data_IF_336335172858
#
_entry.id   IF_336335172858
#
_cell.length_a   1.000
_cell.length_b   1.000
_cell.length_c   1.000
_cell.angle_alpha   90.00
_cell.angle_beta   90.00
_cell.angle_gamma   90.00
#
_symmetry.space_group_name_H-M   'P 1'
#
loop_
_entity.id
_entity.type
_entity.pdbx_description
1 polymer ?
#
# COMPACT_ATOMS: atom_id res chain seq x y z
N UNK A 1 2.30 -53.30 -27.21
CA UNK A 1 3.35 -52.55 -26.50
C UNK A 1 3.53 -51.90 -27.10
N UNK A 2 3.11 -50.42 -26.81
CA UNK A 2 3.64 -49.18 -27.87
C UNK A 2 2.73 -47.92 -26.87
N UNK A 3 3.50 -47.94 -25.76
CA UNK A 3 2.76 -46.91 -24.76
C UNK A 3 3.61 -45.37 -25.03
N UNK A 4 2.87 -44.11 -25.97
CA UNK A 4 3.78 -42.89 -26.26
C UNK A 4 4.15 -42.47 -24.61
N UNK A 5 5.51 -42.10 -25.16
CA UNK A 5 6.33 -41.29 -23.57
C UNK A 5 6.35 -39.62 -24.06
N UNK A 6 5.50 -38.62 -23.21
CA UNK A 6 5.56 -37.09 -23.75
C UNK A 6 6.99 -36.69 -22.94
N UNK A 7 8.04 -35.65 -23.39
CA UNK A 7 8.12 -35.11 -22.36
C UNK A 7 8.24 -33.25 -22.80
N UNK A 8 7.21 -33.01 -22.56
CA UNK A 8 7.02 -31.57 -22.64
C UNK A 8 8.12 -30.84 -21.61
N UNK A 9 8.65 -30.17 -21.82
CA UNK A 9 10.07 -28.93 -21.92
C UNK A 9 9.25 -27.95 -20.72
N UNK A 10 10.49 -27.35 -19.74
CA UNK A 10 9.90 -26.67 -18.59
C UNK A 10 9.98 -25.21 -19.27
N UNK A 11 8.55 -24.79 -19.36
CA UNK A 11 8.35 -23.45 -19.48
C UNK A 11 8.63 -23.07 -18.07
N UNK A 12 9.30 -22.19 -17.78
CA UNK A 12 9.58 -21.60 -16.58
C UNK A 12 8.96 -20.01 -17.43
N UNK A 13 7.66 -19.30 -16.81
CA UNK A 13 7.37 -18.15 -16.90
C UNK A 13 8.38 -17.39 -16.21
N UNK A 14 9.48 -16.79 -17.33
CA UNK A 14 10.07 -15.22 -16.88
C UNK A 14 8.61 -14.48 -17.00
N UNK A 15 8.45 -14.06 -15.14
CA UNK A 15 7.22 -12.84 -15.36
C UNK A 15 8.09 -11.91 -15.37
N UNK A 16 8.32 -10.83 -16.43
CA UNK A 16 9.24 -9.39 -16.30
C UNK A 16 7.85 -8.72 -16.28
N UNK A 17 8.21 -8.40 -14.75
CA UNK A 17 7.67 -7.61 -13.57
C UNK A 17 7.98 -5.76 -14.70
N UNK A 18 7.38 -5.24 -14.94
CA UNK A 18 8.12 -4.10 -15.53
C UNK A 18 8.67 -3.09 -14.00
N UNK A 19 9.60 -2.97 -14.11
CA UNK A 19 10.59 -2.00 -13.10
C UNK A 19 9.90 -0.82 -12.31
N UNK A 20 9.60 -0.45 -14.10
CA UNK A 20 8.88 0.86 -14.05
C UNK A 20 7.43 1.04 -13.21
N UNK A 21 6.97 -0.18 -13.30
CA UNK A 21 5.86 -0.14 -11.97
C UNK A 21 5.45 -0.45 -10.69
N UNK A 22 6.41 -1.14 -10.47
CA UNK A 22 7.03 -1.27 -9.16
C UNK A 22 7.70 -0.49 -8.62
N UNK A 23 8.67 0.73 -9.16
CA UNK A 23 8.99 1.93 -8.39
C UNK A 23 8.34 2.79 -7.91
N UNK A 24 6.83 2.89 -9.28
CA UNK A 24 5.69 4.18 -8.92
C UNK A 24 5.64 3.63 -7.41
N UNK A 25 4.95 2.67 -6.76
CA UNK A 25 4.69 1.62 -5.59
C UNK A 25 5.47 2.40 -4.47
N UNK A 26 7.00 2.71 -4.62
CA UNK A 26 7.69 2.81 -3.27
C UNK A 26 7.55 4.30 -3.09
N UNK A 27 7.50 5.14 -4.12
CA UNK A 27 7.55 6.45 -4.27
C UNK A 27 7.10 7.61 -3.11
N UNK A 28 5.74 6.78 -2.86
CA UNK A 28 4.41 7.30 -1.99
C UNK A 28 4.83 6.76 -1.20
N UNK A 29 5.67 6.48 -0.30
CA UNK A 29 5.74 5.87 0.73
C UNK A 29 6.75 6.72 1.80
N UNK A 30 6.09 7.55 3.21
CA UNK A 30 7.46 8.59 3.41
C UNK A 30 7.76 7.52 4.66
N UNK A 31 8.92 7.17 4.79
CA UNK A 31 9.27 6.89 5.68
C UNK A 31 10.24 7.53 6.96
N UNK A 32 9.23 8.68 7.10
CA UNK A 32 9.87 10.06 7.49
C UNK A 32 11.49 10.22 8.17
N UNK A 33 12.32 11.04 8.42
CA UNK A 33 13.45 11.21 8.61
C UNK A 33 14.37 9.82 8.74
N UNK A 34 15.56 9.97 7.55
CA UNK A 34 16.22 8.70 6.91
C UNK A 34 17.78 9.00 7.59
N UNK A 35 18.04 8.11 7.97
CA UNK A 35 19.87 7.96 8.32
C UNK A 35 21.08 8.48 6.96
N UNK A 36 22.25 8.48 7.26
CA UNK A 36 22.63 8.87 5.97
C UNK A 36 22.98 7.19 5.01
N UNK A 37 23.21 5.75 5.67
CA UNK A 37 23.73 4.90 5.27
C UNK A 37 22.01 4.48 4.38
N UNK A 38 21.16 4.71 4.79
CA UNK A 38 19.44 4.40 4.37
C UNK A 38 19.63 5.10 3.19
N UNK A 39 19.81 7.38 3.47
CA UNK A 39 19.60 7.90 1.84
C UNK A 39 20.16 7.69 1.18
N UNK A 40 21.85 7.19 1.08
CA UNK A 40 22.51 6.49 -0.04
C UNK A 40 21.79 5.54 -0.64
N UNK A 41 21.77 4.83 -0.07
CA UNK A 41 20.58 3.42 -0.44
C UNK A 41 19.74 3.96 -1.68
N UNK A 42 19.09 4.63 -1.20
CA UNK A 42 17.35 5.46 -1.47
C UNK A 42 17.56 5.99 -2.37
N UNK A 43 18.79 6.85 -2.70
CA UNK A 43 19.22 7.68 -3.82
C UNK A 43 20.11 6.61 -4.90
N UNK A 44 20.66 5.75 -4.45
CA UNK A 44 20.96 4.51 -5.58
C UNK A 44 19.82 4.02 -5.89
N UNK A 45 18.87 3.80 -5.07
CA UNK A 45 17.87 3.35 -6.16
C UNK A 45 16.38 4.18 -6.36
N UNK A 46 17.05 5.05 -6.36
CA UNK A 46 16.01 6.36 -7.07
C UNK A 46 17.14 7.28 -7.95
N UNK A 47 18.11 6.40 -8.51
CA UNK A 47 18.94 7.35 -9.50
C UNK A 47 18.14 7.58 -10.67
N UNK A 48 17.18 6.80 -11.37
CA UNK A 48 16.40 7.13 -12.26
C UNK A 48 14.99 6.96 -12.09
N UNK A 49 14.63 7.45 -10.57
CA UNK A 49 13.12 8.19 -10.70
C UNK A 49 12.65 9.03 -11.09
N UNK A 50 11.75 9.09 -12.12
CA UNK A 50 11.28 10.42 -12.66
C UNK A 50 10.24 11.36 -12.31
N UNK A 51 9.70 10.03 -11.05
CA UNK A 51 8.78 11.15 -10.35
C UNK A 51 9.38 12.06 -9.56
N UNK A 52 8.96 13.50 -10.20
CA UNK A 52 9.52 14.11 -9.54
C UNK A 52 9.18 14.79 -7.83
N UNK A 53 7.60 13.71 -7.46
CA UNK A 53 7.30 14.25 -6.39
C UNK A 53 7.89 12.90 -5.67
N UNK A 54 8.62 12.02 -5.34
CA UNK A 54 9.26 10.87 -4.68
C UNK A 54 9.56 11.52 -3.44
N UNK A 55 9.20 11.00 -2.73
CA UNK A 55 8.74 11.63 -1.22
C UNK A 55 10.44 10.89 -0.69
N UNK A 56 10.32 9.35 -1.06
CA UNK A 56 11.73 8.78 -0.77
C UNK A 56 13.35 9.74 -1.02
N UNK A 57 12.96 9.93 -2.45
CA UNK A 57 14.35 10.73 -2.99
C UNK A 57 14.44 12.44 -2.15
N UNK A 58 13.42 12.60 -2.07
CA UNK A 58 13.45 14.08 -1.38
C UNK A 58 14.26 13.99 -0.10
N UNK A 59 13.54 12.73 0.83
CA UNK A 59 13.84 12.53 2.12
C UNK A 59 15.37 12.16 2.33
N UNK A 60 16.03 11.84 1.29
CA UNK A 60 17.30 11.22 1.25
C UNK A 60 18.20 12.55 1.05
N UNK A 61 17.95 13.48 0.20
CA UNK A 61 18.59 14.46 -0.35
C UNK A 61 18.28 15.66 1.23
N UNK A 62 17.69 15.55 1.37
CA UNK A 62 17.16 16.42 3.20
C UNK A 62 18.57 16.21 3.91
N UNK A 63 19.42 15.01 3.72
CA UNK A 63 20.57 15.13 4.74
C UNK A 63 21.54 15.69 4.12
N UNK A 64 21.81 16.18 2.88
CA UNK A 64 23.06 16.96 1.76
C UNK A 64 22.23 18.62 2.17
N UNK A 65 21.49 18.61 1.66
CA UNK A 65 20.60 19.55 1.67
C UNK A 65 19.51 20.28 2.48
N UNK A 66 19.46 20.70 3.61
CA UNK A 66 18.35 20.95 4.61
C UNK A 66 17.11 22.47 4.29
N UNK A 67 17.93 22.63 3.12
CA UNK A 67 16.72 23.77 2.00
C UNK A 67 15.58 22.98 1.37
N UNK A 68 15.96 21.50 0.91
CA UNK A 68 15.09 20.16 0.33
C UNK A 68 13.63 20.13 1.58
N UNK A 69 12.27 20.61 1.45
CA UNK A 69 11.21 20.67 1.78
C UNK A 69 10.16 19.89 1.45
N UNK A 70 10.20 18.67 2.33
CA UNK A 70 9.39 17.56 2.21
C UNK A 70 8.26 18.14 2.34
N UNK A 71 7.19 17.65 1.98
CA UNK A 71 6.26 18.33 2.52
C UNK A 71 5.87 17.66 3.90
N UNK A 72 5.77 18.35 5.29
CA UNK A 72 5.21 17.81 6.26
C UNK A 72 3.42 17.39 6.31
N UNK A 73 3.06 16.43 6.56
CA UNK A 73 1.66 15.54 6.89
C UNK A 73 0.99 16.79 7.05
N UNK A 74 0.18 17.22 5.94
CA UNK A 74 -1.15 17.64 6.04
C UNK A 74 -2.03 16.73 7.10
N UNK A 75 -2.39 17.86 7.93
CA UNK A 75 -3.64 17.68 9.20
C UNK A 75 -4.06 16.12 8.70
N UNK A 76 -3.82 14.98 8.86
CA UNK A 76 -5.00 13.46 9.02
C UNK A 76 -6.64 13.95 8.84
N UNK A 77 -7.38 14.14 7.71
CA UNK A 77 -8.49 14.47 8.08
C UNK A 77 -9.32 13.75 8.84
N UNK A 78 -9.08 12.46 9.51
CA UNK A 78 -9.69 11.40 9.79
C UNK A 78 -8.63 11.49 11.53
N UNK A 79 -9.73 11.25 12.48
CA UNK A 79 -9.49 11.55 13.89
C UNK A 79 -9.02 10.11 14.32
N UNK A 80 -8.29 10.47 15.15
CA UNK A 80 -7.28 8.87 15.90
C UNK A 80 -8.22 8.26 16.69
N UNK A 81 -9.82 8.89 17.17
CA UNK A 81 -10.42 7.58 17.86
C UNK A 81 -11.81 7.58 16.77
N UNK A 82 -11.73 8.12 15.51
CA UNK A 82 -12.23 6.64 14.19
C UNK A 82 -11.63 5.67 13.63
N UNK A 83 -9.70 6.29 13.86
CA UNK A 83 -9.39 5.35 12.93
C UNK A 83 -9.66 4.07 14.30
N UNK A 84 -9.27 4.52 15.43
CA UNK A 84 -9.30 3.57 16.67
C UNK A 84 -10.64 2.14 16.42
N UNK A 85 -11.46 3.30 16.55
CA UNK A 85 -13.06 2.54 16.55
C UNK A 85 -12.74 1.72 15.23
N UNK A 86 -12.55 1.97 13.74
CA UNK A 86 -12.32 1.20 12.83
C UNK A 86 -11.55 0.17 13.10
N UNK A 87 -10.01 -0.45 13.12
CA UNK A 87 -9.50 -0.81 13.87
C UNK A 87 -10.08 -1.71 14.77
N UNK A 88 -10.69 -1.46 16.11
CA UNK A 88 -11.27 -2.51 16.96
C UNK A 88 -12.99 -3.18 16.07
N UNK A 89 -13.02 -2.36 15.41
CA UNK A 89 -14.35 -3.50 14.28
C UNK A 89 -13.46 -4.43 13.47
N UNK A 90 -12.20 -4.17 12.94
CA UNK A 90 -11.80 -5.38 11.90
C UNK A 90 -11.53 -6.11 13.34
N UNK A 91 -10.98 -5.74 14.29
CA UNK A 91 -10.36 -6.95 15.40
C UNK A 91 -11.44 -7.72 16.23
N UNK A 92 -12.84 -6.71 16.38
CA UNK A 92 -13.57 -7.98 16.68
C UNK A 92 -14.22 -9.25 16.01
N UNK A 93 -14.27 -8.41 14.73
CA UNK A 93 -14.78 -9.64 13.33
C UNK A 93 -13.83 -10.39 12.97
N UNK A 94 -12.53 -10.35 13.29
CA UNK A 94 -11.14 -11.37 13.47
C UNK A 94 -11.72 -12.06 14.20
N UNK A 95 -12.08 -12.20 15.38
CA UNK A 95 -12.13 -12.70 16.28
C UNK A 95 -13.25 -13.62 16.10
N UNK A 96 -14.80 -13.33 15.96
CA UNK A 96 -15.59 -13.77 15.34
C UNK A 96 -15.48 -14.74 13.80
N UNK A 97 -14.61 -15.18 13.26
CA UNK A 97 -14.39 -15.77 12.19
C UNK A 97 -13.37 -16.92 13.05
N UNK A 98 -12.81 -16.26 13.71
CA UNK A 98 -11.62 -17.56 14.16
C UNK A 98 -12.56 -18.33 16.12
N UNK A 99 -13.27 -17.91 16.32
CA UNK A 99 -14.06 -18.26 17.34
C UNK A 99 -15.30 -19.41 16.87
N UNK A 100 -15.94 -18.80 14.99
CA UNK A 100 -16.57 -19.44 14.39
C UNK A 100 -16.06 -20.90 13.57
N UNK A 101 -14.46 -20.28 13.34
CA UNK A 101 -13.99 -21.70 12.56
C UNK A 101 -13.44 -23.15 13.87
N UNK A 102 -13.26 -22.41 15.23
CA UNK A 102 -12.54 -23.11 16.17
C UNK A 102 -14.20 -24.34 16.74
N UNK A 103 -15.32 -23.51 16.45
CA UNK A 103 -16.80 -24.27 16.79
C UNK A 103 -17.43 -25.12 15.58
N UNK A 104 -16.54 -24.75 14.89
CA UNK A 104 -16.79 -25.64 13.16
C UNK A 104 -18.44 -25.08 13.20
N UNK A 105 -18.94 -24.11 13.47
CA UNK A 105 -20.35 -23.44 13.23
C UNK A 105 -20.14 -22.89 11.42
N UNK A 106 -20.54 -23.38 10.57
CA UNK A 106 -20.76 -22.68 9.54
C UNK A 106 -21.71 -21.55 9.41
N UNK A 107 -22.75 -21.36 9.73
CA UNK A 107 -23.32 -20.38 10.04
C UNK A 107 -23.16 -19.12 10.47
N UNK A 108 -23.03 -19.25 11.34
CA UNK A 108 -21.57 -18.17 12.29
C UNK A 108 -20.16 -17.85 11.21
N UNK A 109 -19.90 -18.83 10.69
CA UNK A 109 -18.51 -18.30 10.05
C UNK A 109 -18.90 -17.61 8.92
N UNK A 110 -20.22 -17.95 8.28
CA UNK A 110 -20.21 -16.85 6.96
C UNK A 110 -20.65 -15.71 7.85
N UNK A 111 -21.56 -15.59 8.61
CA UNK A 111 -22.01 -14.07 8.87
C UNK A 111 -21.01 -13.69 9.33
N UNK A 112 -19.58 -14.02 10.44
CA UNK A 112 -18.64 -13.73 10.57
C UNK A 112 -17.45 -13.16 9.72
N UNK A 113 -17.39 -13.89 8.27
CA UNK A 113 -16.70 -13.42 7.54
C UNK A 113 -17.20 -12.36 6.62
N UNK A 114 -18.82 -12.31 6.36
CA UNK A 114 -19.36 -11.60 6.02
C UNK A 114 -19.05 -9.72 7.02
N UNK A 115 -19.11 -9.93 8.55
CA UNK A 115 -18.75 -8.61 9.07
C UNK A 115 -17.80 -8.32 8.80
N UNK A 116 -16.70 -9.08 8.34
CA UNK A 116 -15.07 -8.75 8.33
C UNK A 116 -14.64 -8.09 7.47
N UNK A 117 -15.51 -9.00 5.66
CA UNK A 117 -15.02 -7.84 4.73
C UNK A 117 -15.73 -6.68 4.69
N UNK A 118 -17.07 -6.50 5.39
CA UNK A 118 -17.31 -4.87 5.23
C UNK A 118 -16.53 -4.24 6.79
N UNK A 119 -16.07 -5.00 7.69
CA UNK A 119 -15.34 -4.04 8.24
C UNK A 119 -13.83 -3.75 7.79
N UNK A 120 -13.14 -4.52 7.05
CA UNK A 120 -12.21 -4.23 5.93
C UNK A 120 -12.28 -3.18 5.23
N UNK A 121 -13.44 -2.85 4.03
CA UNK A 121 -14.19 -2.31 3.22
C UNK A 121 -14.05 -1.07 4.25
N UNK A 122 -14.66 -0.71 5.01
CA UNK A 122 -15.24 0.29 6.14
C UNK A 122 -13.61 1.00 6.47
N UNK A 123 -12.34 0.52 6.61
CA UNK A 123 -11.07 0.95 7.41
C UNK A 123 -10.71 1.00 6.37
N UNK A 124 -10.77 0.13 4.97
CA UNK A 124 -10.10 0.88 3.78
C UNK A 124 -10.35 2.55 3.00
N UNK A 125 -11.32 2.29 3.30
CA UNK A 125 -12.09 3.32 2.69
C UNK A 125 -11.99 4.82 3.61
N UNK A 126 -11.62 4.57 4.99
CA UNK A 126 -10.96 5.29 5.78
C UNK A 126 -10.35 5.88 5.61
N UNK A 127 -9.00 4.91 5.14
CA UNK A 127 -7.91 5.05 4.80
C UNK A 127 -7.40 5.95 4.05
N UNK A 128 -8.17 5.56 2.67
CA UNK A 128 -8.04 6.57 1.89
C UNK A 128 -8.22 8.33 1.98
N UNK A 129 -9.57 8.33 3.03
CA UNK A 129 -10.22 9.67 3.15
C UNK A 129 -9.16 10.37 4.54
N UNK A 130 -7.69 9.48 4.99
CA UNK A 130 -6.86 9.75 6.29
C UNK A 130 -5.37 10.57 5.16
N UNK A 131 -5.54 9.37 3.55
CA UNK A 131 -4.52 10.06 2.68
C UNK A 131 -4.45 11.38 2.39
N UNK A 132 -3.54 11.99 2.58
CA UNK A 132 -3.00 13.72 1.87
C UNK A 132 -3.64 13.55 0.84
N UNK A 133 -3.85 14.44 -0.12
CA UNK A 133 -4.49 15.12 -1.02
C UNK A 133 -3.20 14.39 -2.24
N UNK A 134 -1.95 14.79 -2.14
CA UNK A 134 -0.70 14.37 -2.83
C UNK A 134 -0.50 12.91 -2.85
N UNK A 135 -1.45 12.16 -2.23
CA UNK A 135 -1.20 10.88 -2.14
C UNK A 135 0.05 10.13 -1.51
N UNK A 136 0.51 10.82 -0.48
CA UNK A 136 2.07 10.01 0.45
C UNK A 136 1.28 9.80 1.45
N UNK A 137 1.42 7.95 2.04
CA UNK A 137 1.42 7.53 3.32
C UNK A 137 2.88 7.41 3.77
N UNK A 138 2.69 7.95 5.01
CA UNK A 138 3.67 7.98 5.93
C UNK A 138 3.42 6.42 6.77
N UNK A 139 4.71 5.81 7.20
CA UNK A 139 4.70 4.90 8.19
C UNK A 139 3.67 5.06 9.39
N UNK A 140 4.03 6.18 9.75
CA UNK A 140 2.94 6.47 10.96
C UNK A 140 0.97 6.08 10.64
N UNK A 141 0.95 6.78 9.72
CA UNK A 141 -0.25 6.00 9.49
C UNK A 141 -0.71 4.78 9.43
N UNK A 142 0.43 4.06 8.31
CA UNK A 142 0.21 2.36 8.31
C UNK A 142 0.38 1.87 9.90
N UNK A 143 1.04 2.12 10.75
CA UNK A 143 0.69 2.10 12.05
C UNK A 143 -0.15 1.78 13.08
N UNK A 144 -0.87 3.15 12.61
CA UNK A 144 -2.18 3.33 12.89
C UNK A 144 -3.59 3.04 12.54
N UNK A 145 -3.37 2.65 10.92
CA UNK A 145 -4.67 1.69 10.96
C UNK A 145 -4.42 0.51 10.91
N UNK A 146 -3.25 -0.23 11.44
CA UNK A 146 -2.62 -1.23 11.54
C UNK A 146 -2.69 -2.48 9.87
N UNK A 147 -2.10 -1.56 8.55
CA UNK A 147 -1.84 -2.22 7.92
C UNK A 147 -1.29 -2.58 7.03
N UNK A 148 -0.39 -3.86 6.54
CA UNK A 148 0.50 -4.09 6.18
C UNK A 148 1.00 -3.73 5.15
N UNK A 149 2.11 -3.76 5.44
CA UNK A 149 2.66 -2.82 3.41
C UNK A 149 1.90 -3.16 2.10
N UNK A 150 1.64 -4.05 2.25
CA UNK A 150 1.13 -4.92 0.76
C UNK A 150 -0.42 -4.29 1.17
N UNK A 151 -1.04 -4.41 1.83
CA UNK A 151 -2.34 -3.74 1.88
C UNK A 151 -2.48 -2.37 1.82
N UNK A 152 -1.26 -2.07 1.79
CA UNK A 152 -1.48 -0.07 1.86
C UNK A 152 -1.31 -0.06 0.72
N UNK A 153 -0.19 -0.86 -0.19
CA UNK A 153 0.18 -0.92 -1.72
C UNK A 153 -0.75 -0.69 -2.47
N UNK A 154 -1.66 -1.78 -2.09
CA UNK A 154 -2.85 -2.10 -2.96
C UNK A 154 -3.62 -1.34 -3.17
N UNK A 155 -4.21 -0.69 -1.85
CA UNK A 155 -4.94 0.21 -1.66
C UNK A 155 -4.41 1.45 -2.64
N UNK A 156 -3.01 1.85 -2.45
CA UNK A 156 -2.63 3.36 -3.23
C UNK A 156 -2.88 3.33 -4.37
N UNK A 157 -2.52 1.67 -4.76
CA UNK A 157 -2.57 1.44 -6.87
C UNK A 157 -4.28 1.52 -6.95
N UNK A 158 -5.16 1.57 -6.01
CA UNK A 158 -6.20 1.36 -6.54
C UNK A 158 -6.93 2.83 -6.49
N UNK A 159 -6.02 3.57 -5.37
CA UNK A 159 -6.79 5.21 -5.07
C UNK A 159 -5.91 6.19 -6.10
N UNK A 160 -4.57 6.07 -6.49
CA UNK A 160 -3.86 6.30 -6.94
C UNK A 160 -3.90 5.98 -8.50
N UNK A 161 -4.73 5.44 -9.29
CA UNK A 161 -4.72 5.24 -10.44
C UNK A 161 -4.49 6.41 -10.91
N UNK A 162 -3.42 6.81 -12.20
CA UNK A 162 -3.38 8.22 -12.74
C UNK A 162 -4.78 8.14 -13.38
N UNK A 163 -5.68 9.26 -12.67
CA UNK A 163 -6.60 10.32 -14.01
C UNK A 163 -5.61 10.50 -15.66
N UNK A 164 -5.59 9.17 -16.01
CA UNK A 164 -5.30 9.33 -17.70
C UNK A 164 -5.27 10.61 -18.25
N UNK A 165 -4.55 11.82 -17.83
CA UNK A 165 -4.81 13.36 -18.49
C UNK A 165 -5.04 12.63 -19.73
N UNK A 166 -6.21 13.04 -20.06
CA UNK A 166 -6.49 12.71 -21.55
C UNK A 166 -6.21 14.09 -22.24
N UNK A 167 -5.34 14.23 -23.08
CA UNK A 167 -4.84 14.60 -23.96
C UNK A 167 -5.85 15.01 -24.51
N UNK A 168 -6.52 16.28 -24.32
CA UNK A 168 -7.20 16.78 -25.75
C UNK A 168 -6.01 17.38 -26.48
N UNK A 169 -6.26 16.36 -26.93
CA UNK A 169 -5.58 17.03 -28.94
C UNK A 169 -6.92 17.33 -29.53
N UNK A 170 -7.14 18.67 -29.48
CA UNK A 170 -7.46 19.90 -29.71
C UNK A 170 -7.31 20.51 -30.77
N UNK A 171 -6.72 19.81 -32.08
CA UNK A 171 -6.83 20.62 -33.12
C UNK A 171 -7.57 21.46 -33.87
#
# INVERSE_FOLDING_TARGET
MDVMDSATGPFSPTVHVSVDHALLACCIFDPGPVGQAMATMILDLHARCTFAECVLRQRAQQLDDPSVIVASDDKCAVSDAEIADAVATVSVAKSLVRSAVAQQDQDALISATAMLVEALHARTMLFARACPARGWITTSMLHRFRLPPVEAEQIVRTLMRPRSVAHSTAT
#
